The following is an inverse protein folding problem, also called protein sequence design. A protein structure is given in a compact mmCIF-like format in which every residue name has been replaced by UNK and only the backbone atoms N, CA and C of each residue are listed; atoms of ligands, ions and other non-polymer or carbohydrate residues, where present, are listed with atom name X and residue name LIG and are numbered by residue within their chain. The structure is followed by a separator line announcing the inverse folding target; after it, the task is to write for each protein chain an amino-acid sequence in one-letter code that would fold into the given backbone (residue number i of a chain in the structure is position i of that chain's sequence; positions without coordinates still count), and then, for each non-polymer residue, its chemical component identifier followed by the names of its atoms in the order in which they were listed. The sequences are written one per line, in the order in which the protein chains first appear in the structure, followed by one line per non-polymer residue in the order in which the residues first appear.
data_IF_240569211735
#
_entry.id   IF_240569211735
#
_cell.length_a   1.000
_cell.length_b   1.000
_cell.length_c   1.000
_cell.angle_alpha   90.00
_cell.angle_beta   90.00
_cell.angle_gamma   90.00
#
_symmetry.space_group_name_H-M   'P 1'
#
loop_
_entity.id
_entity.type
_entity.pdbx_description
1 polymer ?
#
# COMPACT_ATOMS: atom_id res chain seq x y z
N UNK A 1 6.48 -17.46 13.61
CA UNK A 1 6.78 -18.13 12.90
C UNK A 1 5.77 -17.82 11.17
N UNK A 2 6.13 -18.32 10.20
CA UNK A 2 5.42 -18.81 8.84
C UNK A 2 4.28 -19.20 9.04
N UNK A 3 4.28 -20.29 9.81
CA UNK A 3 3.25 -21.34 10.71
C UNK A 3 2.40 -21.02 10.66
N UNK A 4 2.68 -20.10 12.15
CA UNK A 4 1.48 -19.56 12.86
C UNK A 4 1.13 -18.34 12.12
N UNK A 5 1.37 -17.55 11.22
CA UNK A 5 0.83 -17.15 10.37
C UNK A 5 -0.04 -17.52 9.49
N UNK A 6 0.19 -18.46 8.96
CA UNK A 6 -0.70 -19.04 7.46
C UNK A 6 -1.75 -19.74 8.58
N UNK A 7 -1.86 -20.23 9.97
CA UNK A 7 -3.01 -20.51 10.56
C UNK A 7 -3.88 -19.30 10.79
N UNK A 8 -3.44 -17.95 11.70
CA UNK A 8 -3.96 -17.11 11.79
C UNK A 8 -4.63 -16.34 10.60
N UNK A 9 -4.33 -16.15 9.19
CA UNK A 9 -4.41 -16.02 8.29
C UNK A 9 -6.03 -16.85 7.78
N UNK A 10 -5.54 -18.10 7.44
CA UNK A 10 -6.59 -19.24 7.18
C UNK A 10 -8.16 -18.85 8.49
N UNK A 11 -7.62 -18.76 9.66
CA UNK A 11 -8.74 -19.08 10.65
C UNK A 11 -9.37 -17.50 10.53
N UNK A 12 -9.17 -16.32 10.12
CA UNK A 12 -9.38 -15.50 9.74
C UNK A 12 -10.39 -15.17 8.56
N UNK A 13 -9.64 -15.67 7.46
CA UNK A 13 -10.40 -16.36 5.87
C UNK A 13 -11.66 -16.90 6.00
N UNK A 14 -11.46 -17.95 7.01
CA UNK A 14 -12.70 -18.81 6.96
C UNK A 14 -13.99 -17.72 7.57
N UNK A 15 -13.79 -17.22 8.29
CA UNK A 15 -14.63 -15.95 8.54
C UNK A 15 -15.06 -14.96 7.86
N UNK A 16 -14.55 -14.94 6.90
CA UNK A 16 -14.96 -13.84 5.89
C UNK A 16 -14.17 -12.47 5.85
N UNK A 17 -13.11 -12.32 6.59
CA UNK A 17 -12.10 -11.69 6.64
C UNK A 17 -11.20 -11.56 6.02
N UNK A 18 -11.08 -10.01 5.26
CA UNK A 18 -10.13 -9.99 4.21
C UNK A 18 -8.45 -9.06 5.39
N UNK A 19 -7.25 -9.49 4.58
CA UNK A 19 -6.58 -9.78 5.34
C UNK A 19 -5.52 -8.20 4.59
N UNK A 20 -4.34 -7.26 5.65
CA UNK A 20 -3.70 -6.86 4.99
C UNK A 20 -2.51 -7.07 5.74
N UNK A 21 -1.51 -6.71 4.53
CA UNK A 21 -0.03 -6.61 5.46
C UNK A 21 0.24 -4.96 5.81
N UNK A 22 0.46 -4.44 6.90
CA UNK A 22 0.64 -2.99 7.52
C UNK A 22 2.17 -3.09 7.25
N UNK A 23 2.45 -1.93 7.37
CA UNK A 23 3.81 -1.11 7.54
C UNK A 23 4.93 -1.41 6.85
N UNK A 24 4.59 -1.72 5.48
CA UNK A 24 5.38 -2.11 4.23
C UNK A 24 6.34 -1.12 4.23
N UNK A 25 7.70 -0.58 3.97
CA UNK A 25 8.59 0.12 3.07
C UNK A 25 8.57 0.30 1.34
N UNK A 26 9.19 0.88 0.92
CA UNK A 26 9.22 1.06 -0.40
C UNK A 26 10.25 -0.15 -0.73
N UNK A 27 11.74 -0.03 0.19
CA UNK A 27 12.49 -1.00 0.05
C UNK A 27 12.08 -2.56 0.46
N UNK A 28 11.17 -2.85 1.20
CA UNK A 28 10.37 -4.32 1.28
C UNK A 28 9.53 -4.62 0.59
N UNK A 29 8.61 -3.31 -0.09
CA UNK A 29 7.88 -4.15 -1.53
C UNK A 29 8.24 -4.77 -2.10
N UNK A 30 9.41 -5.26 -2.90
CA UNK A 30 9.56 -6.04 -4.01
C UNK A 30 10.15 -7.65 -3.37
N UNK A 31 10.42 -7.28 -2.05
CA UNK A 31 10.41 -8.76 -1.31
C UNK A 31 9.04 -9.58 -0.58
N UNK A 32 8.35 -8.98 -0.99
CA UNK A 32 6.83 -9.28 -0.93
C UNK A 32 5.75 -9.91 -1.55
N UNK A 33 5.97 -11.07 -1.75
CA UNK A 33 4.87 -11.84 -2.60
C UNK A 33 3.43 -11.97 -2.32
N UNK A 34 2.69 -10.92 -2.42
CA UNK A 34 1.36 -10.78 -1.69
C UNK A 34 0.31 -12.36 -2.15
N UNK A 35 0.65 -12.52 -3.24
CA UNK A 35 0.19 -13.79 -4.02
C UNK A 35 0.35 -15.48 -3.35
N UNK A 36 1.38 -15.51 -2.83
CA UNK A 36 2.07 -16.79 -2.42
C UNK A 36 1.67 -16.68 -0.69
N UNK A 37 1.51 -15.30 -0.20
CA UNK A 37 1.24 -15.23 1.07
C UNK A 37 -0.10 -15.45 1.77
N UNK A 38 -0.65 -15.59 0.47
CA UNK A 38 -2.53 -15.52 0.30
C UNK A 38 -3.25 -14.48 0.99
N UNK A 39 -2.49 -13.07 1.08
CA UNK A 39 -3.01 -11.85 1.65
C UNK A 39 -4.12 -11.11 0.55
N UNK A 40 -4.71 -10.02 1.07
CA UNK A 40 -6.14 -9.50 -0.11
C UNK A 40 -5.44 -7.84 -0.32
N UNK A 41 -4.57 -7.81 0.57
CA UNK A 41 -3.73 -6.17 0.64
C UNK A 41 -2.47 -5.70 1.10
N UNK A 42 -1.64 -5.07 0.75
CA UNK A 42 -0.69 -4.49 1.20
C UNK A 42 -0.70 -2.62 1.38
N UNK A 43 -0.41 -2.51 2.83
CA UNK A 43 -0.38 -1.21 3.24
C UNK A 43 1.13 -0.82 2.96
N UNK A 44 1.92 0.14 2.51
CA UNK A 44 2.82 1.04 1.93
C UNK A 44 2.73 2.65 2.53
N UNK A 45 4.17 2.35 3.34
CA UNK A 45 3.72 3.40 4.19
C UNK A 45 4.80 4.64 2.85
N UNK A 46 4.33 5.78 2.58
CA UNK A 46 4.42 6.97 2.85
C UNK A 46 5.78 7.22 3.21
N UNK A 47 6.61 7.95 2.82
CA UNK A 47 8.18 8.61 2.84
C UNK A 47 8.40 9.48 2.12
N UNK A 48 9.06 10.71 2.89
CA UNK A 48 9.17 11.96 1.32
C UNK A 48 10.54 11.78 0.92
N UNK A 49 11.40 10.98 1.25
CA UNK A 49 12.46 10.44 0.68
C UNK A 49 12.66 9.51 -0.74
N UNK A 50 11.31 9.06 -1.03
CA UNK A 50 11.10 8.63 -2.47
C UNK A 50 10.44 9.58 -3.12
N UNK A 51 10.66 10.90 -3.14
CA UNK A 51 9.94 11.98 -4.08
C UNK A 51 11.69 12.21 -4.29
N UNK A 52 12.71 11.93 -4.10
CA UNK A 52 13.92 12.40 -4.13
C UNK A 52 15.00 11.07 -5.01
N UNK A 53 14.19 10.00 -4.88
CA UNK A 53 14.35 8.94 -5.90
C UNK A 53 14.72 9.32 -7.53
N UNK A 54 15.73 8.70 -8.13
CA UNK A 54 16.11 8.47 -9.39
C UNK A 54 14.69 7.69 -10.26
N UNK A 55 15.00 8.11 -11.48
CA UNK A 55 13.68 7.61 -12.14
C UNK A 55 14.14 5.78 -12.35
N UNK A 56 15.20 5.22 -11.97
CA UNK A 56 14.88 3.67 -12.11
C UNK A 56 14.56 2.83 -10.98
N UNK A 57 15.05 3.77 -10.07
CA UNK A 57 13.80 2.93 -8.21
C UNK A 57 12.66 3.80 -8.05
N UNK A 58 12.28 4.58 -8.99
CA UNK A 58 10.86 5.01 -9.14
C UNK A 58 10.00 3.83 -9.96
N UNK A 59 10.89 3.27 -11.56
CA UNK A 59 10.35 2.42 -12.24
C UNK A 59 10.12 1.40 -11.41
N UNK A 60 11.19 0.72 -10.29
CA UNK A 60 11.24 -0.51 -10.09
C UNK A 60 10.19 -0.63 -9.30
N UNK A 61 10.08 0.31 -8.31
CA UNK A 61 8.97 0.43 -7.74
C UNK A 61 7.43 0.15 -8.27
N UNK A 62 7.26 1.28 -9.55
CA UNK A 62 5.98 0.92 -9.98
C UNK A 62 5.96 -0.48 -10.42
N UNK A 63 6.74 -0.89 -10.75
CA UNK A 63 6.97 -2.95 -10.98
C UNK A 63 6.55 -3.81 -10.02
N UNK A 64 7.10 -2.91 -8.89
CA UNK A 64 6.91 -3.65 -7.35
C UNK A 64 5.18 -3.22 -7.15
N UNK A 65 5.01 -2.34 -7.24
CA UNK A 65 3.22 -1.72 -7.14
C UNK A 65 2.55 -3.26 -8.09
N UNK A 66 2.77 -3.03 -9.55
CA UNK A 66 2.15 -3.79 -10.84
C UNK A 66 2.04 -5.45 -10.11
N UNK A 67 2.80 -5.91 -9.96
CA UNK A 67 3.30 -6.98 -9.27
C UNK A 67 2.47 -7.31 -8.38
N UNK A 68 2.43 -7.01 -7.32
CA UNK A 68 1.63 -6.79 -6.05
C UNK A 68 0.20 -6.53 -6.32
N UNK A 69 -0.14 -5.96 -7.46
CA UNK A 69 -1.68 -5.38 -8.34
C UNK A 69 -1.92 -4.13 -7.82
N UNK A 70 -2.12 -3.88 -8.73
CA UNK A 70 -2.45 -2.28 -8.89
C UNK A 70 -3.34 -1.62 -7.66
N UNK A 71 -3.97 -2.32 -7.87
CA UNK A 71 -5.79 -1.84 -7.13
C UNK A 71 -5.43 -2.97 -5.66
N UNK A 72 -4.64 -3.32 -5.08
CA UNK A 72 -4.15 -3.90 -4.11
C UNK A 72 -3.35 -3.45 -3.13
N UNK A 73 -2.39 -2.16 -3.50
CA UNK A 73 -1.62 -1.79 -2.74
C UNK A 73 -2.32 -0.35 -2.34
N UNK A 74 -2.32 -0.26 -0.87
CA UNK A 74 -2.73 1.07 -0.37
C UNK A 74 -1.42 2.18 0.32
N UNK A 75 -1.27 3.56 -0.06
CA UNK A 75 -0.38 4.22 0.26
C UNK A 75 -0.99 4.98 1.42
N UNK A 76 -0.38 4.71 2.49
CA UNK A 76 -0.91 4.97 3.76
C UNK A 76 0.10 6.51 4.21
N UNK A 77 -0.10 6.81 6.06
CA UNK A 77 0.40 8.28 5.91
C UNK A 77 0.61 9.20 5.14
N UNK A 78 -0.55 9.48 4.09
CA UNK A 78 -0.85 10.36 2.85
C UNK A 78 -0.96 11.54 3.82
N UNK A 79 -0.10 12.66 4.46
CA UNK A 79 -0.48 13.48 5.15
C UNK A 79 -0.30 14.95 4.55
N UNK A 80 -0.21 14.86 3.41
CA UNK A 80 0.04 16.12 2.54
C UNK A 80 -0.53 15.73 0.74
N UNK A 81 -0.39 16.79 0.01
CA UNK A 81 -1.00 16.41 -1.61
C UNK A 81 0.00 15.63 -2.40
N UNK A 82 1.26 15.77 -1.34
CA UNK A 82 2.77 15.00 -2.14
C UNK A 82 2.86 14.00 -2.30
N UNK A 83 1.68 13.45 -1.19
CA UNK A 83 2.07 11.91 -1.27
C UNK A 83 0.82 11.02 -2.40
N UNK A 84 0.11 12.12 -2.47
CA UNK A 84 -1.12 11.54 -3.61
C UNK A 84 -0.80 11.74 -4.53
N UNK A 85 0.02 12.80 -5.17
CA UNK A 85 0.88 12.94 -6.33
C UNK A 85 1.98 12.21 -7.09
N UNK A 86 2.79 11.38 -5.78
CA UNK A 86 3.73 10.57 -6.28
C UNK A 86 3.03 9.28 -6.42
N UNK A 87 2.08 9.13 -5.19
CA UNK A 87 1.39 7.33 -5.39
C UNK A 87 0.49 7.16 -6.62
N UNK A 88 0.30 8.66 -7.36
CA UNK A 88 -0.46 8.13 -8.55
C UNK A 88 0.77 8.27 -9.51
N UNK A 89 1.78 9.23 -9.74
CA UNK A 89 2.73 8.81 -10.55
C UNK A 89 3.26 7.33 -10.81
N UNK A 90 3.08 6.36 -9.47
CA UNK A 90 3.77 4.72 -9.68
C UNK A 90 2.17 3.77 -9.70
N UNK A 91 1.13 4.61 -10.32
CA UNK A 91 -0.12 3.83 -10.28
C UNK A 91 -1.18 3.13 -9.21
N UNK A 92 -0.61 3.81 -7.82
CA UNK A 92 -1.32 3.52 -6.64
C UNK A 92 -2.86 4.64 -7.02
N UNK A 93 -3.99 3.17 -6.47
CA UNK A 93 -5.25 3.63 -6.28
C UNK A 93 -6.08 4.49 -5.37
N UNK A 94 -5.44 3.84 -3.53
CA UNK A 94 -5.92 3.53 -2.75
C UNK A 94 -5.37 4.51 -1.98
N UNK A 95 -5.26 5.25 -1.16
CA UNK A 95 -4.93 6.39 -0.29
C UNK A 95 -5.45 6.35 1.33
N UNK A 96 -4.29 6.35 1.84
CA UNK A 96 -4.82 6.80 3.79
C UNK A 96 -4.02 7.36 4.38
N UNK A 97 -4.81 9.02 5.05
CA UNK A 97 -3.32 9.50 5.99
C UNK A 97 -4.56 11.21 6.35
N UNK A 98 -4.25 11.48 6.79
CA UNK A 98 -5.06 12.77 7.27
C UNK A 98 -5.18 13.85 6.40
N UNK A 99 -4.51 13.83 5.60
CA UNK A 99 -4.89 14.60 3.84
C UNK A 99 -6.10 13.91 3.15
N UNK A 100 -6.09 13.11 3.55
CA UNK A 100 -7.64 12.19 2.18
C UNK A 100 -8.71 12.28 3.52
N UNK A 101 -8.38 12.07 4.47
CA UNK A 101 -9.33 12.51 5.56
C UNK A 101 -9.80 13.94 4.90
N UNK A 102 -8.98 14.86 5.12
CA UNK A 102 -9.71 16.22 4.75
C UNK A 102 -10.17 16.43 3.67
N UNK A 103 -9.55 15.96 2.20
CA UNK A 103 -10.90 16.01 1.20
C UNK A 103 -11.65 15.40 1.49
N UNK A 104 -11.71 14.25 1.99
CA UNK A 104 -13.33 13.78 2.14
C UNK A 104 -14.40 14.31 2.73
N UNK A 105 -13.89 15.14 4.14
CA UNK A 105 -14.49 15.91 4.49
C UNK A 105 -15.13 17.13 4.52
N UNK A 106 -14.06 17.44 3.15
CA UNK A 106 -14.67 18.53 2.72
C UNK A 106 -15.43 18.46 0.98
N UNK A 107 -15.57 17.08 0.53
CA UNK A 107 -16.56 17.12 -0.40
C UNK A 107 -17.62 16.39 0.42
N UNK A 108 -17.97 15.72 2.00
CA UNK A 108 -19.51 15.94 2.17
C UNK A 108 -19.93 17.13 2.64
N UNK A 109 -18.99 18.03 2.43
CA UNK A 109 -20.14 19.18 2.61
C UNK A 109 -20.17 20.10 1.80
N UNK A 110 -20.24 19.73 0.39
CA UNK A 110 -20.30 20.20 -0.75
C UNK A 110 -22.07 19.44 -1.40
#
# INVERSE_FOLDING_TARGET
DLGAFFFARDFCRDRGYRICIDGISHLSLPYINRNKLGVDMIKMIWDTDMESMDDEHKTAMRDAVAESGDTRVILCRCDDERAIKFGHGINITMFQGRHVEHLMSERTKK
#
